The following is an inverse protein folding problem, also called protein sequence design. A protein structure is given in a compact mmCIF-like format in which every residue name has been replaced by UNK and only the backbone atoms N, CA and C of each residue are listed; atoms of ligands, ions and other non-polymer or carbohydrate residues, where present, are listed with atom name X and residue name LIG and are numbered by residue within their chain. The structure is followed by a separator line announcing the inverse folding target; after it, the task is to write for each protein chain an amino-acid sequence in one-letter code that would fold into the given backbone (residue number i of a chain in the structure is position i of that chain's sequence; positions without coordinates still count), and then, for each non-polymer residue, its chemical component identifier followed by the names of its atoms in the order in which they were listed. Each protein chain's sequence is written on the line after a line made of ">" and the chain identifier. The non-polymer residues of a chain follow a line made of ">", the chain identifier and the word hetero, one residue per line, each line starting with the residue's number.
data_IF_907141360946
#
_entry.id   IF_907141360946
#
_cell.length_a   1.000
_cell.length_b   1.000
_cell.length_c   1.000
_cell.angle_alpha   90.00
_cell.angle_beta   90.00
_cell.angle_gamma   90.00
#
_symmetry.space_group_name_H-M   'P 1'
#
loop_
_entity.id
_entity.type
_entity.pdbx_description
1 polymer ?
#
# COMPACT_ATOMS: atom_id res chain seq x y z
N UNK A 1 -58.93 -35.02 -7.46
CA UNK A 1 -57.44 -35.40 -7.03
C UNK A 1 -56.41 -34.20 -7.38
N UNK A 2 -56.31 -32.88 -6.77
CA UNK A 2 -55.24 -32.07 -7.25
C UNK A 2 -53.40 -32.28 -6.25
N UNK A 3 -53.04 -32.95 -6.84
CA UNK A 3 -51.26 -32.97 -5.96
C UNK A 3 -50.95 -31.71 -6.46
N UNK A 4 -50.48 -31.17 -5.36
CA UNK A 4 -49.90 -29.93 -4.71
C UNK A 4 -48.48 -30.61 -4.55
N UNK A 5 -47.41 -30.17 -6.08
CA UNK A 5 -46.03 -30.58 -6.28
C UNK A 5 -45.60 -28.92 -5.29
N UNK A 6 -44.90 -29.56 -4.08
CA UNK A 6 -44.14 -28.22 -3.43
C UNK A 6 -42.53 -28.38 -3.91
N UNK A 7 -42.20 -27.66 -4.62
CA UNK A 7 -41.20 -27.43 -5.01
C UNK A 7 -40.15 -26.88 -3.69
N UNK A 8 -38.94 -27.48 -3.29
CA UNK A 8 -38.37 -27.12 -2.04
C UNK A 8 -37.03 -26.30 -3.38
N UNK A 9 -37.28 -25.30 -3.14
CA UNK A 9 -35.79 -24.57 -3.59
C UNK A 9 -34.72 -24.73 -2.45
N UNK A 10 -33.71 -25.64 -2.64
CA UNK A 10 -32.48 -25.23 -1.80
C UNK A 10 -31.85 -24.26 -1.96
N UNK A 11 -31.46 -23.62 -1.21
CA UNK A 11 -30.19 -21.94 -1.16
C UNK A 11 -29.29 -23.21 -0.22
N UNK A 12 -28.45 -22.58 -1.95
CA UNK A 12 -26.68 -23.71 -1.27
C UNK A 12 -26.26 -22.31 -0.50
N UNK A 13 -25.83 -22.54 0.68
CA UNK A 13 -25.26 -21.48 1.47
C UNK A 13 -23.39 -21.55 0.56
N UNK A 14 -23.44 -21.02 0.02
CA UNK A 14 -21.83 -21.23 -0.19
C UNK A 14 -20.87 -20.62 0.89
N UNK A 15 -20.54 -21.16 1.79
CA UNK A 15 -19.16 -21.25 3.16
C UNK A 15 -17.92 -20.67 2.33
N UNK A 16 -17.95 -19.43 2.21
CA UNK A 16 -16.33 -19.21 2.53
C UNK A 16 -15.46 -19.88 3.42
N UNK A 17 -14.17 -20.07 3.46
CA UNK A 17 -13.75 -20.85 4.71
C UNK A 17 -13.25 -19.32 5.23
N UNK A 18 -13.05 -19.46 7.21
CA UNK A 18 -12.36 -18.95 7.71
C UNK A 18 -11.46 -17.86 7.40
N UNK A 19 -10.62 -19.27 6.82
CA UNK A 19 -9.01 -18.48 6.67
C UNK A 19 -8.60 -17.90 5.58
N UNK A 20 -9.52 -17.79 4.14
CA UNK A 20 -9.87 -16.42 3.25
C UNK A 20 -10.57 -15.52 3.64
N UNK A 21 -11.35 -15.59 4.57
CA UNK A 21 -12.37 -14.17 4.94
C UNK A 21 -10.86 -13.25 5.66
N UNK A 22 -9.97 -14.26 6.88
CA UNK A 22 -9.09 -13.32 7.44
C UNK A 22 -7.77 -13.02 7.12
N UNK A 23 -7.00 -13.49 5.96
CA UNK A 23 -6.59 -13.17 4.88
C UNK A 23 -7.07 -11.72 3.82
N UNK A 24 -8.37 -12.29 3.51
CA UNK A 24 -8.75 -10.77 2.59
C UNK A 24 -8.76 -9.38 3.99
N UNK A 25 -9.67 -9.59 4.77
CA UNK A 25 -9.83 -8.59 5.90
C UNK A 25 -8.24 -7.92 6.32
N UNK A 26 -6.94 -8.57 6.40
CA UNK A 26 -5.83 -8.36 6.46
C UNK A 26 -4.99 -7.52 4.84
N UNK A 27 -5.61 -7.93 4.04
CA UNK A 27 -5.43 -6.93 2.82
C UNK A 27 -6.51 -6.15 2.93
N UNK A 28 -7.23 -5.65 3.17
CA UNK A 28 -8.26 -4.33 3.32
C UNK A 28 -7.91 -3.64 4.51
N UNK A 29 -7.30 -4.09 5.39
CA UNK A 29 -6.96 -2.99 6.79
C UNK A 29 -5.88 -2.44 6.01
N UNK A 30 -4.85 -3.25 5.23
CA UNK A 30 -3.65 -2.67 4.82
C UNK A 30 -3.45 -1.98 3.75
N UNK A 31 -4.64 -1.84 3.24
CA UNK A 31 -5.19 -0.81 1.80
C UNK A 31 -5.74 0.63 2.16
N UNK A 32 -6.42 0.35 3.68
CA UNK A 32 -7.48 1.46 4.29
C UNK A 32 -5.58 2.12 5.10
N UNK A 33 -4.64 1.59 5.78
CA UNK A 33 -3.49 2.31 5.85
C UNK A 33 -2.61 2.83 4.94
N UNK A 34 -2.42 2.20 3.70
CA UNK A 34 -1.06 3.01 3.20
C UNK A 34 -2.24 4.14 1.92
N UNK A 35 -3.66 4.13 1.43
CA UNK A 35 -4.34 4.99 1.12
C UNK A 35 -4.25 5.85 2.03
N UNK A 36 -4.33 6.23 3.18
CA UNK A 36 -4.67 7.04 4.62
C UNK A 36 -2.98 7.50 4.28
N UNK A 37 -1.78 6.65 4.42
CA UNK A 37 -1.15 7.53 4.64
C UNK A 37 -0.02 8.03 3.49
N UNK A 38 -0.74 7.75 2.51
CA UNK A 38 -0.38 8.57 0.83
C UNK A 38 -1.30 9.48 0.03
N UNK A 39 -2.75 9.97 1.09
CA UNK A 39 -3.71 10.70 0.72
C UNK A 39 -4.37 10.29 -0.31
N UNK A 40 -4.58 8.95 -0.76
CA UNK A 40 -5.35 8.51 -1.79
C UNK A 40 -6.68 7.99 -1.41
N UNK A 41 -7.99 7.97 -2.49
CA UNK A 41 -8.71 7.19 -1.52
C UNK A 41 -8.76 5.64 -1.40
N UNK A 42 -9.05 5.22 -0.24
CA UNK A 42 -9.23 4.18 -0.46
C UNK A 42 -10.06 3.17 -1.06
N UNK A 43 -11.26 3.54 -1.42
CA UNK A 43 -11.64 3.19 -3.00
C UNK A 43 -11.34 2.77 -4.13
N UNK A 44 -10.56 3.96 -4.19
CA UNK A 44 -9.38 3.91 -5.36
C UNK A 44 -8.54 2.77 -5.37
N UNK A 45 -7.81 2.83 -3.99
CA UNK A 45 -6.75 1.58 -4.11
C UNK A 45 -7.29 0.32 -4.21
N UNK A 46 -8.93 -0.30 -3.53
CA UNK A 46 -9.57 -0.96 -3.61
C UNK A 46 -9.86 -1.56 -5.18
N UNK A 47 -10.26 -0.62 -5.78
CA UNK A 47 -10.92 -0.70 -7.61
C UNK A 47 -9.30 -1.12 -8.18
N UNK A 48 -8.58 -0.59 -8.06
CA UNK A 48 -7.30 -0.81 -8.66
C UNK A 48 -6.67 -2.38 -8.29
N UNK A 49 -6.91 -2.45 -6.45
CA UNK A 49 -6.47 -4.09 -6.65
C UNK A 49 -7.29 -5.52 -7.07
N UNK A 50 -8.63 -4.71 -7.08
CA UNK A 50 -9.40 -6.24 -7.80
C UNK A 50 -9.29 -5.67 -8.88
N UNK A 51 -9.00 -4.96 -10.14
CA UNK A 51 -8.61 -4.84 -11.59
C UNK A 51 -7.35 -6.07 -12.00
N UNK A 52 -5.98 -5.21 -11.20
CA UNK A 52 -5.32 -5.82 -11.04
C UNK A 52 -4.56 -7.05 -11.31
N UNK A 53 -5.54 -7.58 -9.74
CA UNK A 53 -4.58 -9.08 -9.20
C UNK A 53 -6.55 -9.92 -8.88
N UNK A 54 -7.67 -9.22 -8.66
CA UNK A 54 -8.83 -9.83 -8.10
C UNK A 54 -8.40 -10.31 -6.28
N UNK A 55 -7.47 -9.18 -5.82
CA UNK A 55 -6.98 -9.48 -4.67
C UNK A 55 -6.23 -10.81 -3.86
N UNK A 56 -5.56 -11.15 -5.42
CA UNK A 56 -4.66 -12.49 -5.01
C UNK A 56 -3.41 -11.67 -5.13
N UNK A 57 -3.15 -12.30 -4.06
CA UNK A 57 -1.16 -11.50 -3.71
C UNK A 57 -0.16 -12.29 -4.24
N UNK A 58 -0.63 -13.75 -4.75
CA UNK A 58 0.37 -14.69 -5.82
C UNK A 58 0.05 -13.93 -7.47
N UNK A 59 -1.00 -13.03 -7.35
CA UNK A 59 -0.63 -12.71 -8.85
C UNK A 59 0.59 -12.43 -9.71
N UNK A 60 0.52 -13.40 -11.04
CA UNK A 60 1.74 -12.26 -11.53
C UNK A 60 1.22 -12.48 -13.19
N UNK A 61 1.39 -11.20 -13.58
CA UNK A 61 1.05 -10.33 -15.13
C UNK A 61 2.65 -10.50 -15.70
N UNK A 62 3.52 -11.36 -16.46
CA UNK A 62 4.83 -10.87 -17.30
C UNK A 62 5.28 -10.51 -16.21
N UNK A 63 6.05 -9.17 -16.12
CA UNK A 63 6.72 -8.86 -15.13
C UNK A 63 5.93 -8.32 -13.81
N UNK A 64 4.76 -7.63 -13.86
CA UNK A 64 3.76 -7.31 -12.69
C UNK A 64 3.52 -8.66 -12.07
N UNK A 65 3.90 -7.62 -10.42
CA UNK A 65 3.38 -9.28 -9.60
C UNK A 65 2.56 -8.50 -8.45
N UNK A 66 1.71 -9.32 -7.52
CA UNK A 66 1.17 -9.19 -6.29
C UNK A 66 -0.35 -8.49 -6.64
N UNK A 67 -0.77 -8.19 -5.58
CA UNK A 67 -1.77 -7.41 -5.53
C UNK A 67 -2.36 -6.31 -6.47
N UNK A 68 -1.32 -5.24 -6.46
CA UNK A 68 -0.85 -3.99 -7.05
C UNK A 68 -0.26 -4.13 -8.96
N UNK A 69 0.14 -5.37 -9.33
CA UNK A 69 0.92 -5.83 -10.35
C UNK A 69 1.84 -4.72 -10.37
N UNK A 70 2.84 -4.57 -9.86
CA UNK A 70 3.88 -3.22 -9.44
C UNK A 70 5.26 -4.69 -9.77
N UNK A 71 5.60 -3.48 -11.65
CA UNK A 71 7.07 -4.09 -11.90
C UNK A 71 8.43 -4.19 -10.24
N UNK A 72 9.19 -4.90 -10.52
CA UNK A 72 10.12 -4.79 -9.47
C UNK A 72 10.97 -3.23 -10.03
N UNK A 73 11.46 -3.13 -11.21
CA UNK A 73 11.83 -1.81 -11.51
C UNK A 73 10.84 -0.79 -10.96
N UNK A 74 9.82 -0.46 -10.98
CA UNK A 74 8.80 0.31 -10.22
C UNK A 74 9.71 0.36 -8.66
N UNK A 75 8.86 -0.62 -8.26
CA UNK A 75 9.43 -0.73 -6.77
C UNK A 75 10.75 -0.72 -6.67
N UNK A 76 11.79 -0.83 -7.39
CA UNK A 76 13.15 0.00 -6.76
C UNK A 76 13.56 1.64 -7.35
N UNK A 77 12.79 2.04 -8.21
CA UNK A 77 12.61 3.46 -8.51
C UNK A 77 11.95 4.12 -6.85
N UNK A 78 11.08 3.63 -6.39
CA UNK A 78 10.56 3.80 -5.11
C UNK A 78 11.35 2.95 -3.82
N UNK A 79 12.68 3.24 -3.83
CA UNK A 79 13.26 2.80 -2.83
C UNK A 79 12.87 1.20 -2.39
N UNK A 80 12.71 0.23 -3.19
CA UNK A 80 12.65 -1.68 -2.69
C UNK A 80 14.01 -1.95 -3.10
N UNK A 81 14.52 -2.35 -1.86
CA UNK A 81 15.91 -3.17 -2.33
C UNK A 81 15.75 -4.82 -2.25
N UNK A 82 14.50 -5.19 -1.96
CA UNK A 82 14.51 -6.49 -1.66
C UNK A 82 14.12 -7.45 -3.17
N UNK A 83 13.99 -8.86 -3.59
CA UNK A 83 14.03 -9.42 -4.89
C UNK A 83 12.42 -9.62 -5.19
N UNK A 84 12.23 -9.99 -6.67
CA UNK A 84 10.76 -10.12 -7.10
C UNK A 84 10.08 -10.54 -6.13
N UNK A 85 10.39 -11.63 -5.45
CA UNK A 85 9.38 -12.14 -4.97
C UNK A 85 8.91 -12.02 -3.70
N UNK A 86 9.56 -10.59 -2.95
CA UNK A 86 9.48 -9.87 -2.02
C UNK A 86 7.65 -9.24 -2.40
N UNK A 87 7.56 -8.58 -3.64
CA UNK A 87 6.62 -8.46 -3.74
C UNK A 87 5.61 -9.19 -4.62
N UNK A 88 5.06 -10.65 -3.60
CA UNK A 88 4.23 -11.11 -3.63
C UNK A 88 3.86 -11.05 -2.16
N UNK A 89 4.22 -10.32 -1.53
CA UNK A 89 3.87 -10.24 -0.07
C UNK A 89 2.83 -8.88 -0.35
N UNK A 90 1.59 -9.25 0.62
CA UNK A 90 0.56 -8.23 0.51
C UNK A 90 1.22 -7.01 0.89
N UNK A 91 1.53 -7.10 2.42
CA UNK A 91 2.06 -5.27 3.07
C UNK A 91 3.10 -4.80 2.30
N UNK A 92 4.34 -5.45 1.61
CA UNK A 92 5.18 -5.12 0.72
C UNK A 92 4.72 -4.69 -0.71
N UNK A 93 3.55 -5.08 -1.24
CA UNK A 93 2.85 -4.78 -2.59
C UNK A 93 2.09 -3.54 -2.26
N UNK A 94 1.63 -3.52 -1.32
CA UNK A 94 0.56 -2.17 -1.00
C UNK A 94 1.47 -1.32 -0.91
N UNK A 95 2.63 -1.10 -0.09
CA UNK A 95 3.64 0.06 0.10
C UNK A 95 4.05 0.54 -1.10
N UNK A 96 4.30 -0.22 -1.82
CA UNK A 96 5.37 0.26 -3.11
C UNK A 96 4.04 0.83 -4.33
N UNK A 97 2.92 0.14 -4.19
CA UNK A 97 2.30 -0.27 -5.64
C UNK A 97 1.13 1.13 -4.91
N UNK A 98 0.42 1.70 -3.65
CA UNK A 98 0.01 2.42 -3.44
C UNK A 98 0.30 3.63 -3.23
N UNK A 99 1.83 3.49 -3.04
CA UNK A 99 2.94 5.19 -3.03
C UNK A 99 3.29 5.53 -4.67
N UNK A 100 3.40 4.23 -5.33
CA UNK A 100 3.56 4.59 -7.10
C UNK A 100 2.31 5.42 -7.25
N UNK A 101 0.72 4.69 -7.16
CA UNK A 101 -0.53 5.35 -7.35
C UNK A 101 -1.04 6.28 -6.60
N UNK A 102 0.05 7.05 -5.84
CA UNK A 102 -0.56 8.58 -5.46
C UNK A 102 0.30 9.64 -5.92
N UNK A 103 1.51 8.82 -6.49
CA UNK A 103 2.26 9.61 -7.91
C UNK A 103 1.18 9.76 -8.93
N UNK A 104 0.93 8.73 -9.53
CA UNK A 104 -0.20 9.00 -10.46
C UNK A 104 -1.45 9.68 -10.21
N UNK A 105 -2.16 9.51 -9.20
CA UNK A 105 -3.28 10.58 -8.25
C UNK A 105 -3.00 11.66 -8.09
N UNK A 106 -1.68 12.16 -7.84
CA UNK A 106 -1.71 13.71 -7.66
C UNK A 106 -1.04 14.24 -8.89
N UNK A 107 -0.65 13.51 -9.49
CA UNK A 107 -0.54 14.24 -11.20
C UNK A 107 -1.38 14.18 -11.97
N UNK A 108 -2.43 13.79 -11.68
CA UNK A 108 -3.70 13.59 -12.51
C UNK A 108 -4.61 14.26 -11.31
N UNK A 109 -4.53 14.79 -10.36
CA UNK A 109 -5.12 16.60 -9.57
C UNK A 109 -6.23 15.51 -9.57
N UNK A 110 -6.35 14.61 -8.43
CA UNK A 110 -7.42 14.28 -7.94
C UNK A 110 -8.30 13.15 -9.13
N UNK A 111 -8.30 13.40 -10.19
CA UNK A 111 -9.05 12.38 -11.31
C UNK A 111 -8.89 10.86 -11.37
N UNK A 112 -9.61 10.57 -10.74
CA UNK A 112 -9.41 8.50 -10.87
C UNK A 112 -9.09 7.72 -12.01
N UNK A 113 -9.87 8.45 -13.11
CA UNK A 113 -9.84 8.01 -14.65
C UNK A 113 -8.47 8.27 -14.94
N UNK A 114 -8.05 9.59 -14.56
CA UNK A 114 -6.74 9.73 -15.52
C UNK A 114 -5.72 9.34 -14.29
N UNK A 115 -5.30 9.07 -13.27
CA UNK A 115 -4.77 8.66 -12.58
C UNK A 115 -4.73 6.76 -12.88
N UNK A 116 -5.25 6.43 -13.02
CA UNK A 116 -5.09 5.46 -13.13
C UNK A 116 -4.56 4.95 -14.77
N UNK A 117 -5.21 5.88 -15.53
CA UNK A 117 -4.40 5.76 -17.01
C UNK A 117 -2.75 5.87 -16.89
N UNK A 118 -2.19 7.51 -15.88
CA UNK A 118 -0.81 7.06 -15.41
C UNK A 118 -0.24 6.14 -14.73
N UNK A 119 -0.80 5.31 -14.03
CA UNK A 119 -0.51 4.02 -13.26
C UNK A 119 -0.15 3.15 -14.64
N UNK A 120 -1.12 3.09 -15.46
CA UNK A 120 -0.95 1.43 -16.20
C UNK A 120 0.31 2.45 -17.21
N UNK A 121 0.69 3.75 -17.67
CA UNK A 121 1.51 3.97 -18.85
C UNK A 121 2.95 4.46 -17.95
N UNK A 122 2.73 4.83 -17.00
CA UNK A 122 3.71 5.91 -16.08
C UNK A 122 3.10 7.59 -16.60
N UNK A 123 3.21 8.22 -15.23
CA UNK A 123 3.42 9.69 -15.34
C UNK A 123 4.32 10.68 -15.08
N UNK A 124 5.98 9.97 -15.02
CA UNK A 124 7.18 10.54 -14.84
C UNK A 124 7.36 11.95 -15.43
N UNK A 125 7.10 12.01 -16.88
CA UNK A 125 7.26 12.87 -18.03
C UNK A 125 5.81 14.00 -17.95
N UNK A 126 4.79 13.56 -16.92
CA UNK A 126 3.47 14.69 -16.92
C UNK A 126 3.76 15.07 -15.55
N UNK A 127 4.21 14.28 -14.57
CA UNK A 127 4.48 15.18 -13.02
C UNK A 127 5.75 15.64 -13.57
N UNK A 128 6.84 16.09 -14.42
CA UNK A 128 7.85 16.69 -14.70
C UNK A 128 7.35 18.00 -15.36
N UNK A 129 6.54 18.35 -16.33
CA UNK A 129 6.21 19.14 -17.06
C UNK A 129 5.04 20.09 -15.79
N UNK A 130 4.48 19.65 -14.81
CA UNK A 130 3.43 19.99 -14.21
C UNK A 130 4.21 20.54 -12.66
N UNK A 131 5.53 20.65 -13.01
CA UNK A 131 6.54 20.69 -11.40
C UNK A 131 6.62 20.13 -10.14
N UNK A 132 5.42 18.49 -10.58
CA UNK A 132 5.15 18.24 -8.88
C UNK A 132 6.87 16.98 -9.22
N UNK A 133 6.95 16.78 -7.81
CA UNK A 133 8.22 16.28 -7.37
C UNK A 133 7.42 14.16 -7.80
N UNK A 134 8.63 13.98 -8.18
CA UNK A 134 8.68 12.29 -8.67
C UNK A 134 9.43 11.31 -7.85
N UNK A 135 10.13 12.68 -6.53
CA UNK A 135 10.74 11.91 -5.56
C UNK A 135 9.37 11.61 -4.61
N UNK A 136 9.36 10.18 -4.45
CA UNK A 136 8.80 9.52 -3.22
C UNK A 136 8.94 10.17 -1.87
N UNK A 137 8.70 11.27 -1.76
CA UNK A 137 9.04 11.60 -0.33
C UNK A 137 8.56 10.78 0.48
N UNK A 138 9.13 10.27 0.92
CA UNK A 138 9.78 9.12 2.34
C UNK A 138 7.92 8.81 2.62
N UNK A 139 7.79 8.15 1.65
CA UNK A 139 6.29 7.32 2.15
C UNK A 139 6.96 5.75 2.76
N UNK A 140 8.60 6.14 3.24
CA UNK A 140 9.13 5.19 3.74
C UNK A 140 9.27 5.89 5.41
N UNK A 141 8.48 6.44 5.49
CA UNK A 141 8.03 6.53 7.29
C UNK A 141 7.91 5.18 7.91
N UNK A 142 9.04 4.66 8.79
CA UNK A 142 9.06 3.33 9.18
C UNK A 142 7.57 3.20 9.95
N UNK A 143 6.42 2.24 9.58
CA UNK A 143 5.58 1.46 10.10
C UNK A 143 6.29 0.78 11.88
N UNK A 144 7.36 1.27 12.19
CA UNK A 144 8.19 1.24 13.29
C UNK A 144 7.37 1.89 14.18
N UNK A 145 6.49 3.22 14.32
CA UNK A 145 5.72 4.25 15.01
C UNK A 145 4.69 2.94 15.18
N UNK A 146 3.74 2.33 14.55
CA UNK A 146 3.17 1.05 14.99
C UNK A 146 3.05 0.72 15.38
N UNK A 147 4.10 -0.16 15.38
CA UNK A 147 4.25 -1.49 15.94
C UNK A 147 4.87 -1.42 17.71
N UNK A 148 5.70 0.08 17.69
CA UNK A 148 5.54 0.00 19.23
C UNK A 148 4.38 0.82 19.79
N UNK A 149 2.89 1.46 19.21
CA UNK A 149 2.14 1.76 19.77
C UNK A 149 1.52 0.53 20.09
N UNK A 150 1.38 -0.72 19.07
CA UNK A 150 1.24 -1.75 19.47
C UNK A 150 0.93 -2.55 20.74
N UNK A 151 2.66 -2.32 20.66
CA UNK A 151 3.55 -3.20 22.18
C UNK A 151 3.47 -2.30 23.40
N UNK A 152 3.28 -0.72 23.43
CA UNK A 152 2.89 -0.36 24.55
C UNK A 152 1.37 -0.49 25.12
N UNK A 153 0.40 -0.57 23.91
CA UNK A 153 -1.17 -1.34 24.25
C UNK A 153 -0.72 -2.64 25.04
N UNK A 154 0.08 -3.64 24.96
CA UNK A 154 0.47 -5.06 25.75
C UNK A 154 1.43 -4.84 27.30
N UNK A 155 2.30 -3.92 26.55
CA UNK A 155 2.99 -3.71 27.84
C UNK A 155 3.12 -2.42 29.38
N UNK A 156 1.93 -2.04 28.69
CA UNK A 156 1.31 -0.70 29.88
C UNK A 156 2.64 0.18 30.14
N UNK A 157 3.60 0.96 29.09
CA UNK A 157 4.24 1.50 29.40
C UNK A 157 3.85 3.03 28.09
N UNK A 158 4.31 3.57 28.77
CA UNK A 158 3.76 5.43 27.71
C UNK A 158 4.27 5.26 26.92
N UNK A 159 3.12 6.11 25.68
CA UNK A 159 3.82 6.50 23.96
C UNK A 159 5.04 7.07 24.33
N UNK A 160 6.00 6.83 23.72
CA UNK A 160 6.94 7.73 23.56
C UNK A 160 6.64 8.62 22.79
N UNK A 161 7.17 10.00 23.11
CA UNK A 161 6.96 11.31 22.00
C UNK A 161 7.76 11.13 21.15
N UNK A 162 7.07 11.35 19.99
CA UNK A 162 7.66 11.09 18.36
C UNK A 162 8.55 12.12 18.69
N UNK A 163 8.68 13.65 18.89
CA UNK A 163 9.47 14.65 18.97
C UNK A 163 10.69 14.39 19.89
N UNK A 164 10.65 13.09 20.64
CA UNK A 164 12.18 13.13 21.20
C UNK A 164 12.78 12.09 20.27
N UNK A 165 12.49 11.22 19.67
CA UNK A 165 13.00 10.31 18.38
C UNK A 165 13.31 11.30 17.13
N UNK A 166 12.54 12.22 16.81
CA UNK A 166 13.53 12.93 16.04
C UNK A 166 14.69 14.08 16.32
N UNK A 167 14.36 14.43 17.59
CA UNK A 167 15.46 14.97 17.80
C UNK A 167 17.13 14.30 18.61
N UNK A 168 16.81 13.40 18.39
CA UNK A 168 17.88 12.20 18.44
C UNK A 168 18.42 11.88 17.29
N UNK A 169 18.16 12.04 16.45
CA UNK A 169 18.45 11.80 14.75
C UNK A 169 19.07 12.73 14.62
N UNK A 170 18.42 14.33 14.82
CA UNK A 170 18.96 15.34 14.11
C UNK A 170 20.62 15.71 14.88
N UNK A 171 20.85 15.14 16.48
CA UNK A 171 21.91 15.18 17.03
C UNK A 171 23.00 14.19 16.55
N UNK A 172 22.63 13.55 15.84
CA UNK A 172 23.87 12.55 15.29
C UNK A 172 24.34 12.71 14.12
N UNK A 173 23.30 13.69 13.03
CA UNK A 173 24.40 14.50 12.14
C UNK A 173 24.92 15.56 11.74
N UNK A 174 25.15 15.86 13.40
CA UNK A 174 25.66 17.33 13.20
C UNK A 174 27.58 17.00 12.78
N UNK A 175 28.01 17.98 12.06
CA UNK A 175 28.92 17.77 11.65
C UNK A 175 29.74 18.52 12.61
N UNK A 176 31.08 17.65 13.36
CA UNK A 176 32.05 18.40 14.07
C UNK A 176 32.70 18.98 13.53
N UNK A 177 32.54 20.36 13.53
CA UNK A 177 34.04 21.39 13.25
C UNK A 177 35.09 21.02 13.34
N UNK A 178 35.46 20.88 12.34
CA UNK A 178 37.53 20.53 12.95
C UNK A 178 38.12 21.91 13.33
N UNK A 179 38.47 22.24 14.08
CA UNK A 179 39.34 23.53 14.34
C UNK A 179 40.51 23.58 13.58
N UNK A 180 40.64 24.43 13.44
CA UNK A 180 41.91 24.69 12.38
C UNK A 180 43.11 25.26 13.36
N UNK A 181 44.69 24.82 13.31
CA UNK A 181 45.21 25.43 13.89
C UNK A 181 45.58 27.33 14.17
#
# INVERSE_FOLDING_TARGET
>A
MHRRLLLAAALAVVTVPAIAQGARDNIDALIEQHAKANGVPASFVHAVVKRESNYNPKAKGGSALGLMQIKPATARSLGYQGDAAGLLDPATNLKYGVAYLAGAYRTAQGNITQAYGYYNRGYYYAAKRQGISTEVASVVAPVAASASAVASLFTGAPPADPNLAAANVALAYAPTAAAAP
#
